data_IF_189481702328
#
_entry.id   IF_189481702328
#
_cell.length_a   1.000
_cell.length_b   1.000
_cell.length_c   1.000
_cell.angle_alpha   90.00
_cell.angle_beta   90.00
_cell.angle_gamma   90.00
#
_symmetry.space_group_name_H-M   'P 1'
#
loop_
_entity.id
_entity.type
_entity.pdbx_description
1 polymer ?
#
# COMPACT_ATOMS: atom_id res chain seq x y z
N UNK A 1 -22.13 -1.09 -17.32
CA UNK A 1 -21.08 -0.86 -17.52
C UNK A 1 -20.47 -0.34 -16.66
N UNK A 2 -20.56 0.37 -15.66
CA UNK A 2 -20.51 1.03 -14.91
C UNK A 2 -18.65 1.54 -14.14
N UNK A 3 -17.49 2.09 -15.35
CA UNK A 3 -16.69 2.28 -14.98
C UNK A 3 -16.73 3.80 -14.03
N UNK A 4 -17.15 3.28 -12.86
CA UNK A 4 -17.02 4.43 -11.64
C UNK A 4 -17.62 4.37 -10.65
N UNK A 5 -17.08 3.07 -9.79
CA UNK A 5 -16.53 3.08 -8.22
C UNK A 5 -15.09 2.72 -7.87
N UNK A 6 -14.29 3.11 -8.47
CA UNK A 6 -13.07 3.31 -7.55
C UNK A 6 -13.27 4.53 -6.35
N UNK A 7 -13.70 3.84 -5.36
CA UNK A 7 -14.10 4.78 -3.94
C UNK A 7 -13.99 3.40 -2.65
N UNK A 8 -13.47 3.27 -2.15
CA UNK A 8 -13.56 1.92 -1.12
C UNK A 8 -14.12 0.25 -1.67
N UNK A 9 -13.25 -0.14 -2.21
CA UNK A 9 -13.02 -1.30 -2.62
C UNK A 9 -12.52 -2.08 -1.66
N UNK A 10 -12.98 -3.21 -0.69
CA UNK A 10 -12.24 -3.67 0.60
C UNK A 10 -11.17 -3.99 -0.07
N UNK A 11 -10.42 -2.99 1.06
CA UNK A 11 -9.24 -2.77 1.13
C UNK A 11 -8.38 -4.21 1.70
N UNK A 12 -7.42 -4.90 0.53
CA UNK A 12 -6.72 -6.48 1.44
C UNK A 12 -6.05 -6.36 2.55
N UNK A 13 -5.91 -6.99 3.42
CA UNK A 13 -4.69 -6.68 3.88
C UNK A 13 -3.55 -6.71 4.36
N UNK A 14 -3.18 -7.60 2.42
CA UNK A 14 -2.25 -7.42 2.22
C UNK A 14 -1.72 -6.22 1.55
N UNK A 15 -2.97 -5.26 0.81
CA UNK A 15 -2.56 -3.75 0.71
C UNK A 15 -1.59 -3.12 1.14
N UNK A 16 -0.72 -2.87 0.51
CA UNK A 16 0.60 -1.83 1.10
C UNK A 16 0.29 -0.40 0.92
N UNK A 17 0.28 -0.03 2.12
CA UNK A 17 0.42 1.81 2.01
C UNK A 17 1.91 2.36 2.48
N UNK A 18 1.54 3.46 1.33
CA UNK A 18 3.32 3.96 1.33
C UNK A 18 3.07 5.81 1.72
N UNK A 19 4.06 5.56 2.63
CA UNK A 19 4.11 7.07 2.67
C UNK A 19 5.10 8.52 2.41
N UNK A 20 5.05 9.62 2.27
CA UNK A 20 5.78 10.22 1.19
C UNK A 20 7.41 10.11 1.33
N UNK A 21 7.60 10.11 2.79
CA UNK A 21 9.18 9.88 2.84
C UNK A 21 9.34 7.77 2.13
N UNK A 22 9.11 7.44 1.65
CA UNK A 22 9.04 6.25 0.83
C UNK A 22 8.95 5.09 2.19
N UNK A 23 8.55 5.30 2.92
CA UNK A 23 8.50 4.15 4.38
C UNK A 23 6.86 3.62 3.42
N UNK A 24 7.36 2.05 4.00
CA UNK A 24 5.73 0.92 3.45
C UNK A 24 5.69 0.16 4.45
N UNK A 25 4.23 -0.36 4.74
CA UNK A 25 3.81 -0.75 5.59
C UNK A 25 2.35 -2.09 5.26
N UNK A 26 2.37 -2.72 5.09
CA UNK A 26 0.85 -3.49 4.75
C UNK A 26 0.18 -2.76 5.69
N UNK A 27 -1.30 -3.00 4.32
CA UNK A 27 -2.72 -2.58 5.63
C UNK A 27 -3.05 -3.32 7.10
N UNK A 28 -2.71 -4.66 7.30
CA UNK A 28 -2.98 -5.62 8.63
C UNK A 28 -1.89 -4.67 9.47
N UNK A 29 -0.76 -4.64 9.52
CA UNK A 29 0.00 -4.02 9.93
C UNK A 29 -0.48 -2.13 10.51
N UNK A 30 -0.80 -1.82 9.48
CA UNK A 30 -1.70 -0.19 9.95
C UNK A 30 -2.69 -0.36 10.46
N UNK A 31 -3.40 -1.61 10.40
CA UNK A 31 -4.78 -1.61 11.31
C UNK A 31 -4.78 -2.31 12.33
N UNK A 32 -3.44 -2.89 12.92
CA UNK A 32 -2.57 -3.57 14.08
C UNK A 32 -2.39 -2.18 14.79
N UNK A 33 -2.36 -0.97 14.33
CA UNK A 33 -1.63 0.08 15.00
C UNK A 33 0.20 -0.10 14.85
N UNK A 34 0.53 -0.71 14.72
CA UNK A 34 1.94 -0.65 14.61
C UNK A 34 2.60 0.67 14.26
N UNK A 35 1.60 1.30 13.34
CA UNK A 35 2.02 3.04 12.61
C UNK A 35 1.07 3.90 13.13
N UNK A 36 0.72 3.90 14.07
CA UNK A 36 -0.51 4.93 15.08
C UNK A 36 0.31 6.03 15.38
N UNK A 37 1.71 6.14 15.01
CA UNK A 37 2.73 7.13 15.62
C UNK A 37 3.11 8.16 13.85
N UNK A 38 2.59 7.40 13.03
CA UNK A 38 2.83 8.16 11.97
C UNK A 38 1.81 8.77 11.20
N UNK A 39 2.03 9.67 10.00
CA UNK A 39 0.81 10.23 9.69
C UNK A 39 -0.41 9.21 8.99
N UNK A 40 -1.70 9.60 9.16
CA UNK A 40 -2.67 8.61 8.48
C UNK A 40 -2.59 9.01 7.00
N UNK A 41 -1.72 10.40 6.33
CA UNK A 41 -1.44 10.59 5.33
C UNK A 41 -0.47 9.29 4.34
N UNK A 42 -1.27 8.42 3.94
CA UNK A 42 -0.45 7.52 2.87
C UNK A 42 -1.15 7.04 1.89
N UNK A 43 -0.56 6.65 1.10
CA UNK A 43 -1.09 6.30 -0.33
C UNK A 43 -0.99 4.49 -0.59
N UNK A 44 -2.44 3.84 -1.13
CA UNK A 44 -2.60 2.39 -0.59
C UNK A 44 -2.79 2.13 -2.10
N UNK A 45 -1.62 1.01 -2.54
CA UNK A 45 -1.18 0.27 -3.62
C UNK A 45 -1.72 -1.15 -3.19
N UNK A 46 -2.18 -1.69 -4.20
CA UNK A 46 -2.46 -3.14 -3.89
C UNK A 46 -1.60 -3.89 -4.33
N UNK A 47 -1.47 -4.92 -3.62
CA UNK A 47 0.07 -5.58 -3.49
C UNK A 47 0.00 -6.47 -4.77
N UNK A 48 -1.13 -6.99 -5.72
CA UNK A 48 -0.96 -7.82 -6.98
C UNK A 48 -0.49 -5.97 -8.10
N UNK A 49 -0.20 -4.79 -7.61
CA UNK A 49 0.18 -4.06 -8.91
C UNK A 49 1.80 -4.12 -8.13
N UNK A 50 2.40 -4.91 -8.45
CA UNK A 50 3.80 -5.44 -7.81
C UNK A 50 4.88 -4.22 -9.56
N UNK A 51 4.15 -3.76 -10.47
CA UNK A 51 4.69 -2.62 -11.13
C UNK A 51 4.89 -1.10 -10.64
N UNK A 52 3.68 -0.79 -9.86
CA UNK A 52 3.95 0.24 -9.21
C UNK A 52 4.68 0.04 -7.57
N UNK A 53 5.13 -0.96 -7.03
CA UNK A 53 5.57 -1.26 -5.70
C UNK A 53 7.39 -1.25 -6.46
N UNK A 54 7.62 -1.80 -7.64
CA UNK A 54 9.02 -2.04 -7.72
C UNK A 54 9.23 -1.04 -8.22
N UNK A 55 8.33 0.24 -8.56
CA UNK A 55 8.96 1.76 -8.92
C UNK A 55 8.79 2.45 -7.58
N UNK A 56 8.20 2.69 -6.71
CA UNK A 56 8.38 3.01 -4.91
C UNK A 56 9.15 2.45 -4.63
N UNK A 57 10.36 1.27 -5.25
CA UNK A 57 11.07 0.48 -3.75
C UNK A 57 10.88 -0.22 -3.00
N UNK A 58 9.25 -0.36 -2.57
CA UNK A 58 8.70 -1.47 -2.07
C UNK A 58 8.99 -3.01 -1.87
N UNK A 59 9.27 -3.13 -3.37
CA UNK A 59 9.72 -4.73 -4.02
C UNK A 59 11.08 -4.71 -4.65
N UNK A 60 12.02 -4.64 -3.95
CA UNK A 60 13.02 -5.20 -4.74
C UNK A 60 12.73 -6.00 -6.19
N UNK A 61 13.19 -5.36 -7.17
CA UNK A 61 13.47 -6.10 -8.85
C UNK A 61 13.80 -7.45 -8.71
N UNK A 62 15.05 -7.57 -7.90
CA UNK A 62 16.27 -8.34 -7.69
C UNK A 62 16.06 -9.36 -6.68
N UNK A 63 15.68 -10.78 -7.54
CA UNK A 63 15.47 -12.00 -6.56
C UNK A 63 16.66 -12.36 -6.93
N UNK A 64 18.04 -12.37 -6.06
CA UNK A 64 19.15 -13.11 -6.73
C UNK A 64 18.80 -14.43 -6.78
#
# INVERSE_FOLDING_TARGET
>A
MEDMMITAATRHDDDIAVWADGAWATLDDVRAGEFDWMSDDYEIISHLDTDRLIALGVYDADPG
#
